data_IF_534484334224
#
_entry.id   IF_534484334224
#
_cell.length_a   1.000
_cell.length_b   1.000
_cell.length_c   1.000
_cell.angle_alpha   90.00
_cell.angle_beta   90.00
_cell.angle_gamma   90.00
#
_symmetry.space_group_name_H-M   'P 1'
#
loop_
_entity.id
_entity.type
_entity.pdbx_description
1 polymer ?
#
# COMPACT_ATOMS: atom_id res chain seq x y z
N UNK A 1 1.79 10.55 -10.60
CA UNK A 1 2.77 10.86 -11.62
C UNK A 1 3.61 12.00 -12.16
N UNK A 2 4.00 12.30 -12.84
CA UNK A 2 5.37 13.80 -13.17
C UNK A 2 4.31 14.81 -13.50
N UNK A 3 3.03 14.03 -14.43
CA UNK A 3 2.29 14.50 -15.60
C UNK A 3 1.28 15.21 -14.43
N UNK A 4 1.06 14.96 -13.21
CA UNK A 4 -0.02 15.34 -12.45
C UNK A 4 -1.20 14.27 -13.02
N UNK A 5 -0.88 13.06 -13.48
CA UNK A 5 -1.98 12.01 -13.20
C UNK A 5 -1.85 11.04 -12.29
N UNK A 6 -3.29 11.15 -12.33
CA UNK A 6 -3.71 9.94 -10.85
C UNK A 6 -4.10 8.76 -11.59
N UNK A 7 -3.91 7.79 -11.00
CA UNK A 7 -4.58 6.48 -11.33
C UNK A 7 -5.29 5.87 -9.87
N UNK A 8 -6.32 5.35 -10.17
CA UNK A 8 -7.14 5.10 -9.32
C UNK A 8 -7.70 3.79 -9.23
N UNK A 9 -7.45 2.64 -8.18
CA UNK A 9 -8.07 1.68 -8.69
C UNK A 9 -9.82 1.38 -8.37
N UNK A 10 -10.69 1.73 -8.82
CA UNK A 10 -12.05 1.14 -9.12
C UNK A 10 -12.77 0.24 -8.78
N UNK A 11 -12.65 -0.29 -7.23
CA UNK A 11 -12.21 -1.59 -7.01
C UNK A 11 -13.69 -2.37 -7.17
N UNK A 12 -14.80 -1.59 -7.19
CA UNK A 12 -15.99 -1.85 -7.07
C UNK A 12 -16.71 -1.96 -9.00
N UNK A 13 -15.92 -1.70 -9.56
CA UNK A 13 -16.15 -1.69 -11.22
C UNK A 13 -15.56 -2.56 -11.50
N UNK A 14 -14.39 -2.73 -11.15
CA UNK A 14 -13.57 -4.02 -12.06
C UNK A 14 -12.32 -3.28 -12.71
N UNK A 15 -11.71 -1.62 -12.63
CA UNK A 15 -11.12 -0.83 -13.51
C UNK A 15 -9.64 0.20 -13.15
N UNK A 16 -8.96 0.48 -13.95
CA UNK A 16 -8.27 1.51 -13.55
C UNK A 16 -8.66 2.81 -14.32
N UNK A 17 -8.30 3.82 -13.24
CA UNK A 17 -9.09 5.03 -14.03
C UNK A 17 -8.21 5.95 -14.08
N UNK A 18 -7.44 6.48 -15.22
CA UNK A 18 -6.54 7.67 -14.99
C UNK A 18 -7.25 9.33 -15.25
N UNK A 19 -6.71 9.73 -14.44
CA UNK A 19 -7.17 11.13 -14.03
C UNK A 19 -5.69 12.12 -14.66
N UNK A 20 -6.48 12.64 -15.34
CA UNK A 20 -5.54 13.74 -16.08
C UNK A 20 -5.26 15.15 -14.89
N UNK A 21 -4.71 16.09 -15.26
CA UNK A 21 -4.69 17.43 -14.34
C UNK A 21 -6.03 17.98 -14.93
N UNK A 22 -6.48 18.25 -14.33
CA UNK A 22 -7.23 19.49 -15.03
C UNK A 22 -8.92 19.01 -15.72
N UNK A 23 -8.63 17.79 -15.92
CA UNK A 23 -9.81 16.95 -16.51
C UNK A 23 -11.20 16.87 -15.60
N UNK A 24 -12.10 16.56 -16.50
CA UNK A 24 -13.78 17.11 -15.83
C UNK A 24 -14.03 15.41 -15.73
N UNK A 25 -13.43 14.73 -16.62
CA UNK A 25 -13.69 13.22 -16.41
C UNK A 25 -12.56 12.03 -16.24
N UNK A 26 -12.62 11.24 -15.84
CA UNK A 26 -11.62 10.13 -15.62
C UNK A 26 -11.85 9.27 -16.94
N UNK A 27 -10.49 8.27 -17.40
CA UNK A 27 -10.50 7.52 -18.72
C UNK A 27 -10.32 5.93 -18.29
N UNK A 28 -10.74 4.87 -18.44
CA UNK A 28 -10.47 3.54 -18.48
C UNK A 28 -9.23 3.51 -19.02
N UNK A 29 -8.32 2.88 -18.15
CA UNK A 29 -7.07 2.62 -18.45
C UNK A 29 -6.72 1.00 -18.73
N UNK A 30 -7.46 0.24 -17.70
CA UNK A 30 -7.11 -1.14 -17.89
C UNK A 30 -8.34 -1.72 -16.93
N UNK A 31 -8.99 -3.20 -17.37
CA UNK A 31 -10.11 -3.69 -17.06
C UNK A 31 -11.55 -3.15 -17.54
N UNK A 32 -12.34 -2.79 -17.05
CA UNK A 32 -13.74 -2.05 -17.26
C UNK A 32 -14.41 -3.37 -18.30
N UNK A 33 -14.10 -4.33 -18.59
CA UNK A 33 -14.61 -5.23 -19.48
C UNK A 33 -15.53 -6.21 -18.81
N UNK A 34 -16.33 -6.17 -17.70
CA UNK A 34 -16.91 -6.89 -17.06
C UNK A 34 -15.35 -7.32 -15.64
N UNK A 35 -16.57 -8.23 -14.21
CA UNK A 35 -15.54 -8.87 -13.64
C UNK A 35 -14.77 -10.26 -14.29
N UNK A 36 -13.30 -10.53 -14.09
CA UNK A 36 -12.92 -11.69 -14.55
C UNK A 36 -11.51 -12.13 -14.43
N UNK A 37 -11.07 -13.04 -14.73
CA UNK A 37 -9.54 -13.49 -14.85
C UNK A 37 -8.95 -13.58 -16.38
N UNK A 38 -9.65 -12.97 -17.09
CA UNK A 38 -9.16 -12.87 -18.74
C UNK A 38 -8.05 -11.96 -18.63
N UNK A 39 -7.03 -11.94 -19.79
CA UNK A 39 -6.26 -10.84 -20.05
C UNK A 39 -6.78 -9.30 -19.90
N UNK A 40 -7.80 -9.18 -20.39
CA UNK A 40 -8.57 -7.55 -20.80
C UNK A 40 -9.19 -6.90 -19.18
N UNK A 41 -9.36 -8.21 -18.47
CA UNK A 41 -10.14 -8.01 -17.17
C UNK A 41 -9.66 -8.02 -16.07
N UNK A 42 -10.37 -7.45 -15.28
CA UNK A 42 -9.87 -6.95 -13.23
C UNK A 42 -10.82 -7.88 -12.63
N UNK A 43 -10.25 -8.34 -11.35
CA UNK A 43 -11.09 -8.30 -10.35
C UNK A 43 -11.00 -7.96 -9.26
N UNK A 44 -11.45 -6.45 -8.85
CA UNK A 44 -11.29 -6.04 -7.07
C UNK A 44 -10.24 -5.62 -7.21
N UNK A 45 -9.52 -4.90 -8.20
CA UNK A 45 -8.33 -4.22 -8.02
C UNK A 45 -8.48 -3.13 -6.65
N UNK A 46 -7.46 -3.46 -5.92
CA UNK A 46 -7.11 -2.80 -4.84
C UNK A 46 -5.92 -1.67 -4.97
N UNK A 47 -4.89 -1.74 -5.77
CA UNK A 47 -3.85 -0.81 -6.05
C UNK A 47 -3.20 -0.56 -7.51
N UNK A 48 -2.38 0.54 -7.82
CA UNK A 48 -2.26 0.72 -9.02
C UNK A 48 -0.93 1.81 -8.72
N UNK A 49 -0.03 0.92 -9.15
CA UNK A 49 1.48 1.59 -9.09
C UNK A 49 1.67 1.86 -10.78
N UNK A 50 2.67 3.34 -10.95
CA UNK A 50 3.19 2.96 -12.54
C UNK A 50 4.70 2.85 -12.63
N UNK A 51 5.48 1.63 -13.53
CA UNK A 51 6.42 1.64 -13.79
C UNK A 51 7.03 2.70 -14.72
N UNK A 52 7.75 3.77 -14.24
CA UNK A 52 8.37 4.32 -15.29
C UNK A 52 8.99 3.66 -16.89
N UNK A 53 9.63 2.78 -16.44
CA UNK A 53 10.83 2.35 -17.08
C UNK A 53 10.39 1.47 -18.42
N UNK A 54 9.29 0.74 -17.66
CA UNK A 54 8.36 -0.11 -18.55
C UNK A 54 6.85 0.68 -19.19
N UNK A 55 6.93 1.57 -19.09
CA UNK A 55 5.44 2.53 -19.00
C UNK A 55 4.31 1.84 -19.49
N UNK A 56 4.71 1.37 -17.84
CA UNK A 56 3.36 0.77 -17.52
C UNK A 56 2.84 0.91 -16.37
N UNK A 57 1.69 0.47 -16.14
CA UNK A 57 1.04 -0.08 -14.78
C UNK A 57 1.42 -1.43 -14.18
N UNK A 58 1.19 -1.41 -12.81
CA UNK A 58 1.46 -2.74 -12.34
C UNK A 58 0.23 -2.76 -11.24
N UNK A 59 -0.56 -3.51 -11.46
CA UNK A 59 -1.64 -3.62 -10.88
C UNK A 59 -1.89 -4.74 -9.89
N UNK A 60 -2.59 -4.53 -8.23
CA UNK A 60 -2.89 -5.72 -7.18
C UNK A 60 -4.63 -5.93 -7.69
N UNK A 61 -4.55 -7.10 -8.54
CA UNK A 61 -5.27 -7.65 -8.88
C UNK A 61 -5.88 -8.48 -7.87
N UNK A 62 -6.73 -8.12 -6.80
CA UNK A 62 -6.94 -8.79 -5.69
C UNK A 62 -7.77 -9.97 -5.84
N UNK A 63 -8.67 -9.87 -5.73
CA UNK A 63 -9.71 -10.89 -6.30
C UNK A 63 -9.71 -12.43 -6.98
N UNK A 64 -8.41 -11.96 -8.44
CA UNK A 64 -8.14 -13.24 -8.97
C UNK A 64 -6.65 -13.26 -8.51
N UNK A 65 -6.28 -13.27 -7.45
CA UNK A 65 -5.15 -13.42 -6.22
C UNK A 65 -3.91 -13.35 -7.10
N UNK A 66 -3.67 -12.35 -7.96
CA UNK A 66 -2.56 -12.09 -8.96
C UNK A 66 -2.16 -10.30 -8.77
N UNK A 67 -0.76 -9.95 -9.30
CA UNK A 67 -0.52 -9.27 -9.41
C UNK A 67 -0.18 -8.82 -11.38
N UNK A 68 -0.77 -8.03 -12.13
CA UNK A 68 -0.87 -7.97 -13.43
C UNK A 68 0.34 -6.58 -13.87
N UNK A 69 0.92 -6.57 -15.53
CA UNK A 69 1.26 -5.43 -15.78
C UNK A 69 0.05 -5.27 -17.06
N UNK A 70 0.23 -4.16 -16.81
CA UNK A 70 -0.69 -3.20 -17.84
C UNK A 70 -0.08 -2.45 -18.74
N UNK A 71 -0.21 -2.10 -20.19
CA UNK A 71 0.63 -1.67 -21.01
C UNK A 71 0.14 0.16 -20.67
N UNK A 72 0.40 0.95 -20.19
CA UNK A 72 -0.22 2.77 -19.93
C UNK A 72 -0.68 3.28 -20.99
N UNK A 73 -0.26 2.84 -22.03
CA UNK A 73 -0.82 3.39 -23.63
C UNK A 73 -1.10 2.62 -24.11
N UNK A 74 -2.37 2.97 -24.97
CA UNK A 74 -3.14 1.97 -25.73
C UNK A 74 -3.33 0.63 -25.25
N UNK A 75 -2.84 0.20 -23.68
CA UNK A 75 -3.29 -1.22 -23.57
C UNK A 75 -4.68 -1.79 -23.48
N UNK A 76 -4.85 -2.85 -24.37
CA UNK A 76 -5.92 -3.20 -23.94
C UNK A 76 -6.06 -5.03 -23.55
N UNK A 77 -4.31 -5.37 -23.01
CA UNK A 77 -4.86 -6.13 -22.08
C UNK A 77 -3.86 -6.72 -21.01
N UNK A 78 -3.44 -7.01 -19.57
CA UNK A 78 -2.29 -7.36 -19.22
C UNK A 78 -1.73 -8.54 -18.79
N UNK A 79 -0.75 -8.87 -18.76
CA UNK A 79 0.39 -9.92 -18.24
C UNK A 79 0.60 -10.11 -17.08
N UNK A 80 -0.18 -11.30 -16.42
CA UNK A 80 -0.13 -11.65 -15.18
C UNK A 80 1.21 -11.80 -14.46
N UNK A 81 1.94 -10.98 -13.29
CA UNK A 81 3.50 -11.18 -13.58
C UNK A 81 3.76 -11.53 -12.00
N UNK A 82 2.89 -11.80 -11.22
CA UNK A 82 3.04 -12.91 -10.06
C UNK A 82 1.45 -13.22 -9.80
N UNK A 83 1.46 -14.62 -9.58
CA UNK A 83 0.23 -15.17 -9.39
C UNK A 83 0.49 -15.68 -7.72
N UNK A 84 -0.65 -16.41 -7.28
CA UNK A 84 -1.12 -16.79 -6.05
C UNK A 84 -0.51 -16.14 -4.89
N UNK A 85 -0.92 -14.97 -4.93
CA UNK A 85 -0.46 -13.56 -3.71
C UNK A 85 -1.82 -12.92 -3.50
N UNK A 86 -2.33 -12.92 -2.24
CA UNK A 86 -3.41 -11.98 -1.99
C UNK A 86 -2.56 -10.99 -1.52
N UNK A 87 -2.45 -9.54 -3.02
CA UNK A 87 -1.74 -8.22 -2.93
C UNK A 87 -2.65 -7.77 -2.69
N UNK A 88 -2.84 -6.86 -1.30
CA UNK A 88 -3.40 -5.55 -1.13
C UNK A 88 -2.43 -4.07 -1.63
N UNK A 89 -1.36 -4.47 -1.37
CA UNK A 89 -0.47 -2.70 -1.67
C UNK A 89 0.66 -3.28 -2.36
N UNK A 90 1.43 -1.99 -3.50
CA UNK A 90 2.38 -2.11 -4.26
C UNK A 90 3.37 -1.43 -3.66
N UNK A 91 4.54 -1.60 -3.89
CA UNK A 91 5.56 0.00 -4.10
C UNK A 91 6.36 -0.56 -4.76
N UNK A 92 7.48 0.10 -5.15
CA UNK A 92 8.41 -0.25 -5.77
C UNK A 92 9.55 0.84 -5.50
N UNK A 93 10.70 0.42 -5.49
CA UNK A 93 12.04 1.24 -5.44
C UNK A 93 12.68 1.73 -5.92
N UNK A 94 13.76 2.78 -6.29
CA UNK A 94 14.28 3.55 -7.00
C UNK A 94 15.09 2.40 -8.47
N UNK A 95 15.56 1.08 -7.63
CA UNK A 95 15.64 0.01 -8.47
C UNK A 95 14.97 -1.22 -9.21
N UNK A 96 13.74 -0.11 -9.30
CA UNK A 96 12.34 -0.82 -10.12
C UNK A 96 12.11 -2.34 -9.01
N UNK A 97 12.70 -2.51 -8.19
CA UNK A 97 12.44 -3.76 -7.38
C UNK A 97 10.68 -3.74 -6.74
N UNK A 98 9.90 -4.61 -7.02
CA UNK A 98 8.71 -4.64 -6.94
C UNK A 98 8.16 -4.95 -5.58
N UNK A 99 7.61 -4.59 -4.34
CA UNK A 99 7.44 -4.83 -3.29
C UNK A 99 6.13 -4.87 -2.92
N UNK A 100 5.35 -6.25 -2.59
CA UNK A 100 4.28 -6.41 -2.65
C UNK A 100 3.92 -7.21 -1.00
N UNK A 101 2.92 -6.48 -0.73
CA UNK A 101 2.25 -7.19 0.56
C UNK A 101 1.04 -8.49 0.36
N UNK A 102 1.21 -9.26 0.89
CA UNK A 102 0.79 -10.83 0.83
C UNK A 102 0.41 -11.13 1.97
N UNK A 103 -1.49 -10.47 2.02
CA UNK A 103 -2.31 -10.40 3.15
C UNK A 103 -2.45 -11.77 3.70
N UNK A 104 -2.59 -12.79 2.64
CA UNK A 104 -3.18 -14.21 3.03
C UNK A 104 -1.57 -14.92 3.83
N UNK A 105 -0.46 -14.39 3.40
CA UNK A 105 0.38 -14.94 4.12
C UNK A 105 0.94 -14.32 5.50
N UNK A 106 0.79 -12.85 5.74
CA UNK A 106 1.06 -12.42 6.56
C UNK A 106 2.69 -11.89 6.52
N UNK A 107 3.46 -11.30 5.16
CA UNK A 107 4.21 -11.06 4.53
C UNK A 107 4.43 -10.29 3.47
N UNK A 108 5.84 -9.37 3.28
CA UNK A 108 6.17 -8.57 2.14
C UNK A 108 6.79 -9.20 1.38
N UNK A 109 6.80 -9.61 0.08
CA UNK A 109 7.91 -9.73 -0.66
C UNK A 109 8.07 -8.87 -1.63
N UNK A 110 9.67 -8.63 -2.24
CA UNK A 110 10.55 -7.86 -3.16
C UNK A 110 10.86 -9.03 -4.22
N UNK A 111 9.73 -8.35 -5.38
CA UNK A 111 10.54 -9.54 -6.57
C UNK A 111 11.43 -7.85 -7.37
N UNK A 112 12.66 -8.36 -7.68
CA UNK A 112 13.68 -7.76 -8.23
C UNK A 112 13.26 -8.28 -9.87
N UNK A 113 13.95 -7.11 -10.27
CA UNK A 113 13.60 -7.30 -12.07
C UNK A 113 14.34 -8.41 -12.18
N UNK A 114 13.34 -9.09 -13.18
CA UNK A 114 13.18 -11.08 -13.99
C UNK A 114 13.33 -11.65 -13.38
N UNK A 115 12.99 -11.57 -11.46
CA UNK A 115 12.93 -12.78 -10.75
C UNK A 115 10.89 -13.27 -10.79
N UNK A 116 10.90 -14.24 -11.02
CA UNK A 116 9.68 -15.11 -10.94
C UNK A 116 9.03 -15.28 -9.46
N UNK A 117 10.42 -15.57 -8.79
CA UNK A 117 9.86 -15.84 -7.49
C UNK A 117 10.43 -14.50 -6.38
N UNK A 118 9.32 -14.24 -5.37
CA UNK A 118 9.93 -13.30 -4.57
C UNK A 118 10.38 -13.61 -3.12
N UNK A 119 11.38 -12.67 -2.94
CA UNK A 119 11.95 -13.05 -1.40
C UNK A 119 11.74 -12.14 -0.63
N UNK A 120 11.08 -12.75 0.71
CA UNK A 120 10.24 -12.43 1.78
C UNK A 120 11.22 -11.46 2.73
N UNK A 121 11.11 -10.06 2.55
CA UNK A 121 11.41 -8.88 3.35
C UNK A 121 10.74 -8.49 4.59
N UNK A 122 9.74 -8.78 4.81
CA UNK A 122 9.38 -8.68 6.39
C UNK A 122 7.85 -9.90 7.02
N UNK A 123 8.05 -9.98 7.89
CA UNK A 123 7.33 -11.18 8.17
C UNK A 123 7.39 -12.56 7.67
N UNK A 124 6.33 -13.28 7.27
CA UNK A 124 6.79 -14.39 6.63
C UNK A 124 6.66 -15.59 7.97
N UNK A 125 7.19 -15.67 9.39
CA UNK A 125 6.89 -16.66 10.08
C UNK A 125 5.37 -16.46 11.08
N UNK A 126 4.22 -16.39 10.31
CA UNK A 126 2.97 -16.94 10.88
C UNK A 126 2.41 -15.09 11.07
N UNK A 127 1.08 -15.39 11.30
CA UNK A 127 0.18 -14.69 11.93
C UNK A 127 0.84 -14.41 13.57
N UNK A 128 1.12 -12.76 13.84
CA UNK A 128 1.11 -12.69 15.38
C UNK A 128 2.07 -11.43 15.46
N UNK A 129 2.31 -10.75 17.02
CA UNK A 129 2.89 -9.61 17.26
C UNK A 129 4.15 -9.65 17.69
N UNK A 130 4.95 -10.35 17.10
CA UNK A 130 6.34 -10.76 17.67
C UNK A 130 7.29 -9.94 16.24
N UNK A 131 8.17 -9.05 16.77
CA UNK A 131 9.06 -8.12 15.97
C UNK A 131 9.56 -9.14 14.71
N UNK A 132 9.19 -10.55 14.73
CA UNK A 132 9.46 -11.37 13.05
C UNK A 132 8.16 -11.98 12.51
N UNK A 133 7.19 -11.25 12.89
CA UNK A 133 5.72 -11.37 12.54
C UNK A 133 4.81 -10.05 12.10
N UNK A 134 4.01 -10.52 11.26
CA UNK A 134 3.16 -9.48 11.00
C UNK A 134 1.54 -9.98 11.09
N UNK A 135 0.61 -9.44 10.99
CA UNK A 135 -0.59 -9.69 11.24
C UNK A 135 -1.51 -8.92 10.61
N UNK A 136 -2.25 -9.08 9.29
CA UNK A 136 -2.97 -8.69 8.35
C UNK A 136 -2.04 -6.99 7.83
N UNK A 137 -1.39 -7.25 7.23
CA UNK A 137 -0.29 -6.52 6.39
C UNK A 137 -1.17 -5.59 5.52
N UNK A 138 -1.06 -4.47 5.34
CA UNK A 138 -1.97 -3.78 4.32
C UNK A 138 -1.37 -2.98 3.54
N UNK A 139 -0.66 -1.73 4.22
CA UNK A 139 0.37 -0.58 3.40
C UNK A 139 1.92 -1.19 3.22
N UNK A 140 2.51 -0.55 2.34
CA UNK A 140 4.01 -1.30 2.37
C UNK A 140 4.40 0.03 1.75
N UNK A 141 5.72 0.60 2.72
CA UNK A 141 6.69 2.09 1.95
C UNK A 141 7.36 1.33 2.22
N UNK A 142 8.37 1.85 1.08
CA UNK A 142 9.86 1.51 0.99
C UNK A 142 10.95 2.64 0.71
N UNK A 143 12.06 2.31 1.80
CA UNK A 143 12.95 4.36 1.60
C UNK A 143 13.96 4.20 0.87
N UNK A 144 14.96 5.34 0.76
CA UNK A 144 15.92 4.69 0.11
C UNK A 144 17.35 3.96 0.01
N UNK A 145 16.81 3.81 1.92
CA UNK A 145 18.12 2.78 2.29
C UNK A 145 17.40 1.37 2.25
N UNK A 146 16.12 0.79 1.16
CA UNK A 146 15.53 -0.39 1.20
C UNK A 146 14.95 -0.70 2.08
N UNK A 147 14.76 0.15 3.57
CA UNK A 147 13.96 -0.16 4.56
C UNK A 147 12.10 -0.33 4.33
N UNK A 148 12.25 -1.64 4.69
CA UNK A 148 10.55 -1.72 4.11
C UNK A 148 9.51 -1.60 5.67
N UNK A 149 8.57 -0.47 5.50
CA UNK A 149 7.42 -0.22 6.66
C UNK A 149 6.32 -0.68 6.24
N UNK A 150 5.70 -1.26 6.81
CA UNK A 150 4.56 -1.74 6.82
C UNK A 150 3.40 -1.59 7.81
N UNK A 151 2.69 -1.13 7.35
CA UNK A 151 0.87 -0.48 8.47
C UNK A 151 0.37 -2.30 8.62
N UNK A 152 0.33 -2.42 10.08
CA UNK A 152 -0.75 -3.53 10.50
C UNK A 152 -2.37 -3.38 10.63
N UNK A 153 -3.07 -3.85 10.59
CA UNK A 153 -4.22 -3.81 10.96
C UNK A 153 -4.62 -4.46 11.91
N UNK A 154 -3.72 -5.86 12.39
CA UNK A 154 -3.99 -6.71 13.63
C UNK A 154 -3.63 -6.35 14.66
N UNK A 155 -2.07 -5.78 14.32
CA UNK A 155 -1.30 -5.45 15.64
C UNK A 155 -1.84 -3.70 16.06
N UNK A 156 -2.45 -2.77 15.27
CA UNK A 156 -2.23 -1.86 15.34
C UNK A 156 -0.99 -1.17 15.68
N UNK A 157 -0.59 -1.14 14.85
CA UNK A 157 1.29 -0.86 14.52
C UNK A 157 1.93 -0.26 13.06
N UNK A 158 2.69 0.31 12.98
CA UNK A 158 3.77 0.50 11.98
C UNK A 158 5.17 0.00 12.22
N UNK A 159 5.36 -1.05 11.57
CA UNK A 159 6.68 -1.66 11.72
C UNK A 159 7.77 -1.11 10.54
N UNK A 160 9.03 -1.39 10.78
CA UNK A 160 10.12 -0.84 9.99
C UNK A 160 10.98 -2.31 9.50
N UNK A 161 11.65 -2.81 8.70
CA UNK A 161 12.44 -3.89 8.56
C UNK A 161 13.34 -3.25 7.97
N UNK A 162 14.90 -2.84 8.46
CA UNK A 162 16.19 -2.71 7.40
C UNK A 162 16.55 -3.84 6.61
N UNK A 163 17.29 -3.51 5.20
CA UNK A 163 17.43 -3.98 4.79
C UNK A 163 18.28 -5.54 5.04
N UNK A 164 17.79 -6.67 4.80
CA UNK A 164 18.13 -7.92 5.63
C UNK A 164 18.11 -8.03 6.74
N UNK A 165 17.75 -7.64 7.50
CA UNK A 165 17.35 -7.71 9.19
C UNK A 165 16.27 -9.06 9.06
N UNK A 166 16.15 -9.78 10.08
CA UNK A 166 15.32 -10.41 10.59
C UNK A 166 14.02 -10.35 11.18
N UNK A 167 14.52 -9.64 11.98
CA UNK A 167 13.18 -8.88 12.74
C UNK A 167 13.02 -7.28 12.56
N UNK A 168 11.77 -6.92 12.62
CA UNK A 168 11.56 -5.22 12.67
C UNK A 168 11.64 -4.67 14.02
N UNK A 169 11.43 -3.70 13.73
CA UNK A 169 10.88 -2.58 14.81
C UNK A 169 9.95 -1.76 14.96
N UNK A 170 9.25 -1.40 16.12
CA UNK A 170 7.81 -0.59 16.05
C UNK A 170 8.63 0.90 15.80
N UNK A 171 7.74 1.31 14.62
CA UNK A 171 8.29 2.91 14.73
C UNK A 171 6.40 3.85 14.80
N UNK A 172 5.53 3.12 14.82
CA UNK A 172 4.08 3.77 15.30
C UNK A 172 3.34 2.89 15.92
N UNK A 173 2.38 3.42 17.01
CA UNK A 173 1.50 2.69 17.24
C UNK A 173 2.03 1.49 18.47
N UNK A 174 1.17 0.30 18.46
CA UNK A 174 1.98 -0.62 19.13
C UNK A 174 1.65 -0.98 20.61
N UNK A 175 0.79 0.27 20.89
CA UNK A 175 0.63 0.19 22.37
C UNK A 175 -1.14 -0.07 22.52
N UNK A 176 -1.28 -1.16 21.70
CA UNK A 176 -3.07 -1.66 21.54
C UNK A 176 -3.53 -0.40 20.85
N UNK A 177 -4.95 -0.99 20.45
CA UNK A 177 -5.83 -0.37 19.71
C UNK A 177 -6.48 0.84 20.43
N UNK A 178 -6.03 1.96 19.82
CA UNK A 178 -7.21 3.25 20.30
C UNK A 178 -6.49 4.47 20.06
N UNK A 179 -7.17 5.47 20.55
CA UNK A 179 -6.89 7.16 19.90
C UNK A 179 -5.69 7.90 20.95
N UNK A 180 -5.14 7.77 21.53
CA UNK A 180 -3.78 8.19 22.42
C UNK A 180 -2.76 7.92 21.36
N UNK A 181 -1.73 9.39 21.72
CA UNK A 181 -0.62 9.53 20.85
C UNK A 181 0.33 8.19 20.89
N UNK A 182 0.31 7.37 21.54
CA UNK A 182 0.71 5.85 21.39
C UNK A 182 0.22 5.12 20.59
N UNK A 183 -1.01 5.09 20.35
CA UNK A 183 -1.75 4.33 19.58
C UNK A 183 -2.13 4.30 18.45
N UNK A 184 -2.51 3.49 17.85
CA UNK A 184 -3.14 3.70 15.86
C UNK A 184 -5.01 2.49 16.32
N UNK A 185 -5.58 3.25 15.37
CA UNK A 185 -6.91 1.67 15.41
C UNK A 185 -6.67 1.63 13.81
N UNK A 186 -6.35 0.40 13.24
CA UNK A 186 -6.75 0.16 11.85
C UNK A 186 -5.99 1.09 11.08
N UNK A 187 -4.51 1.03 11.06
CA UNK A 187 -4.01 1.99 10.45
C UNK A 187 -3.62 1.50 9.10
N UNK A 188 -3.92 2.92 8.28
CA UNK A 188 -3.87 2.47 6.56
C UNK A 188 -2.39 2.97 5.90
N UNK A 189 -2.39 3.65 5.16
CA UNK A 189 -1.27 4.41 4.45
C UNK A 189 -0.32 4.78 5.43
N UNK A 190 0.91 4.71 4.76
CA UNK A 190 1.70 5.03 5.50
C UNK A 190 2.60 5.59 4.48
N UNK A 191 3.43 6.26 5.06
CA UNK A 191 4.96 7.30 4.19
C UNK A 191 5.68 7.69 4.91
N UNK A 192 7.34 7.79 4.74
CA UNK A 192 7.81 8.41 5.52
C UNK A 192 8.98 9.43 4.30
N UNK A 193 9.37 10.53 5.04
CA UNK A 193 9.79 11.16 4.51
C UNK A 193 11.48 11.48 4.88
N UNK A 194 12.41 11.84 3.92
CA UNK A 194 13.77 12.09 4.34
C UNK A 194 14.16 12.15 5.35
N UNK A 195 13.29 12.66 6.49
CA UNK A 195 13.91 13.11 7.78
C UNK A 195 13.77 11.89 8.42
N UNK A 196 13.23 10.34 8.19
CA UNK A 196 12.87 9.35 8.27
C UNK A 196 11.23 9.84 9.31
N UNK A 197 10.70 10.34 9.43
CA UNK A 197 9.50 10.49 10.12
C UNK A 197 8.36 9.84 9.53
N UNK A 198 7.86 9.22 10.21
CA UNK A 198 6.45 8.41 9.59
C UNK A 198 5.24 9.09 9.55
N UNK A 199 4.70 8.66 8.91
CA UNK A 199 2.81 9.69 8.15
C UNK A 199 1.97 8.18 8.37
N UNK A 200 1.01 8.65 9.27
CA UNK A 200 0.41 7.23 8.92
C UNK A 200 -1.08 7.59 8.98
N UNK A 201 -2.36 7.19 8.19
CA UNK A 201 -3.56 7.22 8.24
C UNK A 201 -4.25 6.33 9.21
N UNK A 202 -4.34 6.74 10.24
CA UNK A 202 -4.96 6.45 11.41
C UNK A 202 -6.71 5.80 11.12
N UNK A 203 -7.02 5.10 10.20
CA UNK A 203 -8.08 4.89 9.84
C UNK A 203 -9.50 5.24 10.19
N UNK A 204 -9.18 3.95 11.69
CA UNK A 204 -10.76 4.16 12.27
C UNK A 204 -11.10 5.36 13.26
N UNK A 205 -9.73 5.91 13.32
CA UNK A 205 -9.81 7.28 14.56
C UNK A 205 -9.67 9.13 13.55
N UNK A 206 -10.08 8.55 12.13
CA UNK A 206 -10.22 9.30 11.36
C UNK A 206 -9.21 10.77 11.27
N UNK A 207 -7.73 10.19 11.52
CA UNK A 207 -6.70 11.28 11.46
C UNK A 207 -5.59 10.73 10.99
N UNK A 208 -4.61 11.99 10.58
CA UNK A 208 -3.28 11.72 9.91
C UNK A 208 -2.61 12.10 11.27
N UNK A 209 -1.64 10.75 11.27
CA UNK A 209 -0.38 11.01 12.78
C UNK A 209 1.08 10.81 11.99
N UNK A 210 1.95 11.61 12.63
CA UNK A 210 3.10 11.27 12.65
C UNK A 210 4.18 10.96 13.86
N UNK A 211 4.89 10.28 13.49
CA UNK A 211 6.08 10.48 14.23
C UNK A 211 7.40 10.34 13.40
N UNK A 212 7.96 11.47 14.54
CA UNK A 212 10.07 11.98 14.42
C UNK A 212 10.39 10.67 14.83
N UNK A 213 11.78 10.29 13.82
CA UNK A 213 12.69 9.71 13.71
C UNK A 213 12.70 9.08 15.43
N UNK A 214 12.59 7.46 16.00
CA UNK A 214 13.32 7.57 17.39
C UNK A 214 11.77 8.45 18.34
N UNK A 215 11.34 8.91 17.92
CA UNK A 215 10.08 9.45 18.50
C UNK A 215 8.92 8.35 19.49
N UNK A 216 8.58 7.91 20.55
CA UNK A 216 7.89 7.03 21.58
C UNK A 216 6.37 7.29 21.24
N UNK A 217 6.12 8.72 20.94
CA UNK A 217 4.47 9.15 20.59
C UNK A 217 4.57 10.15 19.50
N UNK A 218 3.74 9.83 18.57
CA UNK A 218 2.76 11.02 17.46
C UNK A 218 2.33 11.81 17.83
N UNK A 219 2.37 12.67 16.90
CA UNK A 219 0.97 14.32 16.96
C UNK A 219 0.21 13.84 15.75
N UNK A 220 -1.35 14.44 16.10
CA UNK A 220 -2.23 14.54 14.95
C UNK A 220 -1.46 15.42 14.20
N UNK A 221 -1.80 15.40 12.94
CA UNK A 221 -1.50 16.73 11.84
C UNK A 221 -2.84 17.26 11.11
N UNK A 222 -4.06 16.20 11.31
CA UNK A 222 -5.28 16.37 11.13
C UNK A 222 -6.32 15.38 11.91
N UNK A 223 -7.23 15.80 12.68
CA UNK A 223 -8.02 15.04 13.69
C UNK A 223 -9.50 15.63 13.05
N UNK A 224 -10.21 14.24 12.70
CA UNK A 224 -11.63 14.03 12.49
C UNK A 224 -12.65 14.29 13.59
N UNK A 225 -12.11 14.24 15.21
CA UNK A 225 -12.74 14.77 16.05
C UNK A 225 -13.81 15.63 16.02
N UNK A 226 -14.23 16.12 14.79
CA UNK A 226 -15.42 17.76 15.05
C UNK A 226 -16.77 17.47 14.73
N UNK A 227 -17.60 17.47 15.45
CA UNK A 227 -18.82 16.90 15.21
C UNK A 227 -19.69 17.49 13.91
N UNK A 228 -19.49 18.64 13.38
CA UNK A 228 -19.53 19.45 12.14
C UNK A 228 -19.03 19.13 10.85
N UNK A 229 -19.31 18.81 9.99
CA UNK A 229 -18.59 18.95 8.25
C UNK A 229 -18.09 19.93 8.07
N UNK A 230 -16.70 20.26 8.53
CA UNK A 230 -15.71 21.39 8.07
C UNK A 230 -14.43 20.62 7.52
N UNK A 231 -14.33 21.71 6.19
CA UNK A 231 -12.93 21.32 4.88
C UNK A 231 -11.95 20.69 5.52
N UNK A 232 -11.39 20.81 6.73
CA UNK A 232 -10.45 20.22 7.48
C UNK A 232 -10.73 18.63 7.97
N UNK A 233 -11.79 18.35 7.88
CA UNK A 233 -12.34 17.27 8.49
C UNK A 233 -11.84 15.82 7.43
N UNK A 234 -11.61 14.68 7.96
CA UNK A 234 -11.67 13.97 7.14
C UNK A 234 -12.28 12.49 8.30
N UNK A 235 -13.35 12.15 6.86
CA UNK A 235 -14.42 10.75 7.63
C UNK A 235 -13.97 9.56 6.41
N UNK A 236 -13.75 8.13 7.19
CA UNK A 236 -13.37 7.35 6.65
C UNK A 236 -11.97 7.00 5.41
N UNK A 237 -11.33 7.57 6.48
CA UNK A 237 -9.48 7.11 6.01
C UNK A 237 -9.36 5.95 5.19
N UNK A 238 -9.04 5.46 3.93
CA UNK A 238 -8.78 4.33 3.59
C UNK A 238 -7.56 4.04 2.57
#
# INVERSE_FOLDING_TARGET
DDDQTVYVADRSNHRIVEWKWGATSGQVVAGGNGQGSGAHQLSGPLDVIVDKERDSLVICDYSNRRVVRWPRRNGTSGETIISNIDCVDLTMDENGSLYVTDFGKDEVRRYRRGESQGTVVSGGNGSGNRLDQLSSPHYVFVDRDHSVYVSEEGNNRVMKWVEGAKQGIVVAGGQGKGNGLTQLYYPQGVVVNQLGTVYVADGWNDRIMRWPKGATQGSAIVDGHCTEEQSNQLNGLI
#
